data_IF_893901000205
#
_entry.id   IF_893901000205
#
_cell.length_a   1.000
_cell.length_b   1.000
_cell.length_c   1.000
_cell.angle_alpha   90.00
_cell.angle_beta   90.00
_cell.angle_gamma   90.00
#
_symmetry.space_group_name_H-M   'P 1'
#
loop_
_entity.id
_entity.type
_entity.pdbx_description
1 polymer ?
#
# COMPACT_ATOMS: atom_id res chain seq x y z
N UNK A 1 72.42 -8.71 15.96
CA UNK A 1 73.58 -7.59 15.76
C UNK A 1 72.82 -6.71 14.89
N UNK A 2 72.82 -5.35 15.09
CA UNK A 2 73.09 -4.55 14.93
C UNK A 2 72.91 -3.65 13.57
N UNK A 3 71.86 -3.04 12.64
CA UNK A 3 71.63 -1.50 13.08
C UNK A 3 72.12 -0.90 11.53
N UNK A 4 71.25 -0.50 10.90
CA UNK A 4 71.29 1.03 10.11
C UNK A 4 72.01 1.35 8.90
N UNK A 5 71.11 2.14 8.29
CA UNK A 5 72.10 2.81 7.20
C UNK A 5 70.40 3.24 6.84
N UNK A 6 70.21 4.72 6.49
CA UNK A 6 71.13 6.10 6.88
C UNK A 6 70.60 7.13 5.24
N UNK A 7 70.16 7.88 5.41
CA UNK A 7 69.89 9.39 4.60
C UNK A 7 69.03 9.85 3.80
N UNK A 8 68.52 10.43 3.51
CA UNK A 8 68.78 11.66 2.54
C UNK A 8 68.21 12.92 3.06
N UNK A 9 68.37 14.17 3.40
CA UNK A 9 67.82 15.74 2.40
C UNK A 9 67.06 15.96 3.70
N UNK A 10 67.55 17.17 4.75
CA UNK A 10 66.66 18.48 5.06
C UNK A 10 66.48 19.43 3.75
N UNK A 11 65.42 19.98 3.49
CA UNK A 11 65.36 20.85 3.62
C UNK A 11 64.01 22.57 3.93
N UNK A 12 64.61 23.25 4.68
CA UNK A 12 64.10 23.89 5.78
C UNK A 12 63.61 25.23 5.02
N UNK A 13 62.16 25.58 5.07
CA UNK A 13 61.47 26.91 4.84
C UNK A 13 60.68 27.05 5.80
N UNK A 14 61.25 28.59 6.23
CA UNK A 14 60.56 29.00 7.44
C UNK A 14 59.74 28.95 8.44
N UNK A 15 59.58 29.16 9.34
CA UNK A 15 58.70 29.49 10.22
C UNK A 15 57.84 31.06 10.05
N UNK A 16 56.58 30.84 9.99
CA UNK A 16 55.92 31.81 10.81
C UNK A 16 54.19 31.80 11.30
N UNK A 17 54.30 32.35 12.25
CA UNK A 17 53.38 32.09 13.66
C UNK A 17 52.14 32.68 13.03
N UNK A 18 51.35 31.74 13.76
CA UNK A 18 49.86 33.15 14.27
C UNK A 18 48.63 32.52 13.38
N UNK A 19 47.65 31.35 13.79
CA UNK A 19 46.61 31.11 13.20
C UNK A 19 46.33 30.16 14.06
N UNK A 20 45.17 30.64 15.50
CA UNK A 20 44.81 29.94 16.18
C UNK A 20 43.00 29.75 15.43
N UNK A 21 42.60 28.80 14.96
CA UNK A 21 41.37 28.34 14.43
C UNK A 21 40.91 27.05 14.70
N UNK A 22 40.02 27.44 16.41
CA UNK A 22 39.34 26.40 16.69
C UNK A 22 38.73 25.31 15.33
N UNK A 23 38.41 24.38 15.20
CA UNK A 23 37.10 23.71 14.49
C UNK A 23 36.19 23.08 15.26
N UNK A 24 35.45 24.03 14.98
CA UNK A 24 34.08 24.09 15.57
C UNK A 24 33.36 22.14 15.64
N UNK A 25 33.48 21.54 16.75
CA UNK A 25 32.78 20.40 16.58
C UNK A 25 31.17 20.84 16.14
N UNK A 26 31.04 19.93 15.17
CA UNK A 26 29.63 19.86 14.48
C UNK A 26 28.71 19.88 15.74
N UNK A 27 27.87 20.58 16.51
CA UNK A 27 26.79 19.92 17.39
C UNK A 27 25.97 18.99 16.40
N UNK A 28 25.70 17.74 16.61
CA UNK A 28 24.99 16.62 16.48
C UNK A 28 24.09 17.12 16.96
N UNK A 29 23.13 18.03 16.32
CA UNK A 29 21.80 18.28 16.99
C UNK A 29 21.13 17.07 17.47
N UNK A 30 20.92 16.85 18.73
CA UNK A 30 19.86 15.79 19.75
C UNK A 30 18.61 16.21 19.31
N UNK A 31 17.92 15.50 18.05
CA UNK A 31 16.38 14.96 17.53
C UNK A 31 15.56 14.66 18.64
N UNK A 32 14.87 15.86 19.35
CA UNK A 32 14.06 15.58 20.27
C UNK A 32 13.12 14.56 19.66
N UNK A 33 12.36 13.88 20.21
CA UNK A 33 10.91 13.03 19.72
C UNK A 33 10.05 14.32 19.72
N UNK A 34 9.50 14.34 18.53
CA UNK A 34 7.81 15.34 18.54
C UNK A 34 7.11 14.92 18.69
N UNK A 35 6.46 14.96 20.12
CA UNK A 35 5.37 14.73 20.90
C UNK A 35 5.11 15.93 21.40
N UNK A 36 4.24 16.54 19.70
CA UNK A 36 3.17 17.32 19.92
C UNK A 36 2.08 17.30 18.86
N UNK A 37 1.24 16.44 19.09
CA UNK A 37 -0.33 16.17 17.95
C UNK A 37 -0.11 17.69 17.62
N UNK A 38 0.22 18.13 16.59
CA UNK A 38 0.21 19.48 15.60
C UNK A 38 -1.03 19.46 15.06
N UNK A 39 -1.89 20.31 15.45
CA UNK A 39 -3.20 20.44 14.76
C UNK A 39 -3.10 20.19 13.35
N UNK A 40 -3.42 19.50 12.42
CA UNK A 40 -3.63 19.57 11.14
C UNK A 40 -4.00 20.75 10.63
N UNK A 41 -2.80 21.66 10.10
CA UNK A 41 -3.82 23.24 9.52
C UNK A 41 -4.33 22.86 8.51
N UNK A 42 -4.96 23.68 8.22
CA UNK A 42 -6.05 23.71 7.00
C UNK A 42 -5.38 23.52 5.74
N UNK A 43 -5.71 22.17 5.14
CA UNK A 43 -5.23 21.79 3.84
C UNK A 43 -5.20 22.59 2.93
N UNK A 44 -3.96 22.75 2.43
CA UNK A 44 -2.86 23.50 1.07
C UNK A 44 -3.62 23.20 -0.07
N UNK A 45 -4.52 23.45 -1.09
CA UNK A 45 -4.55 23.12 -2.21
C UNK A 45 -3.33 23.16 -3.59
N UNK A 46 -3.00 22.48 -4.53
CA UNK A 46 -2.21 22.70 -5.18
C UNK A 46 -0.62 22.67 -4.51
N UNK A 47 -0.33 22.57 -4.15
CA UNK A 47 1.17 21.34 -3.48
C UNK A 47 1.58 20.04 -4.54
N UNK A 48 2.50 20.46 -4.70
CA UNK A 48 3.40 18.71 -5.04
C UNK A 48 3.79 18.29 -4.20
N UNK A 49 3.78 16.80 -4.25
CA UNK A 49 4.40 15.58 -3.59
C UNK A 49 5.24 15.36 -4.32
N UNK A 50 6.48 14.97 -3.98
CA UNK A 50 7.32 14.60 -4.74
C UNK A 50 8.11 13.06 -4.14
N UNK A 51 7.43 12.20 -4.66
CA UNK A 51 8.59 10.83 -3.86
C UNK A 51 9.10 10.30 -4.96
N UNK A 52 10.55 9.92 -4.42
CA UNK A 52 11.40 9.27 -5.26
C UNK A 52 11.13 7.85 -4.89
N UNK A 53 11.14 7.47 -6.14
CA UNK A 53 11.04 5.55 -6.13
C UNK A 53 12.47 4.70 -6.25
N UNK A 54 12.66 3.87 -5.78
CA UNK A 54 13.99 3.06 -5.84
C UNK A 54 14.36 2.37 -7.06
N UNK A 55 13.21 2.05 -7.94
CA UNK A 55 13.44 1.13 -9.13
C UNK A 55 11.46 1.71 -10.16
N UNK A 56 11.68 1.68 -11.27
CA UNK A 56 10.55 1.64 -12.20
C UNK A 56 9.78 0.62 -11.81
N UNK A 57 7.77 0.37 -12.11
CA UNK A 57 7.34 -0.37 -11.90
C UNK A 57 7.17 -1.76 -13.00
N UNK A 58 6.66 -2.68 -13.11
CA UNK A 58 7.17 -3.37 -14.47
C UNK A 58 5.95 -3.37 -15.59
N UNK A 59 4.94 -3.36 -14.68
CA UNK A 59 3.42 -3.33 -14.75
C UNK A 59 2.29 -2.95 -13.86
N UNK A 60 1.54 -2.47 -13.84
CA UNK A 60 0.32 -1.01 -13.13
C UNK A 60 -1.17 -2.41 -12.83
N UNK A 61 -0.97 -3.04 -13.56
CA UNK A 61 -2.19 -4.01 -12.93
C UNK A 61 -1.80 -4.92 -11.28
N UNK A 62 -3.42 -4.46 -10.49
CA UNK A 62 -3.23 -4.92 -9.27
C UNK A 62 -3.48 -6.35 -9.18
N UNK A 63 -3.76 -7.25 -9.96
CA UNK A 63 -4.00 -8.55 -10.34
C UNK A 63 -3.01 -9.20 -10.68
N UNK A 64 -1.51 -8.62 -11.10
CA UNK A 64 -0.37 -9.60 -12.02
C UNK A 64 0.84 -8.58 -11.37
N UNK A 65 0.99 -8.11 -10.76
CA UNK A 65 1.97 -7.20 -10.42
C UNK A 65 2.30 -7.78 -9.05
N UNK A 66 3.45 -8.23 -8.81
CA UNK A 66 3.59 -8.27 -6.80
C UNK A 66 5.15 -7.35 -6.81
N UNK A 67 5.35 -6.70 -8.01
CA UNK A 67 6.37 -5.36 -7.88
C UNK A 67 6.42 -4.44 -5.85
N UNK A 68 6.92 -4.06 -6.17
CA UNK A 68 7.01 -2.99 -4.73
C UNK A 68 7.01 -1.40 -5.21
N UNK A 69 7.51 -1.20 -6.22
CA UNK A 69 7.06 -0.27 -6.94
C UNK A 69 5.99 0.34 -7.48
N UNK A 70 5.11 -0.88 -8.20
CA UNK A 70 3.73 -0.71 -8.40
C UNK A 70 2.87 -1.10 -7.39
N UNK A 71 3.11 -1.05 -6.45
CA UNK A 71 2.20 -1.61 -5.13
C UNK A 71 2.01 -0.22 -4.53
N UNK A 72 3.38 0.68 -4.72
CA UNK A 72 3.51 2.20 -3.83
C UNK A 72 2.64 2.86 -4.82
N UNK A 73 2.68 2.46 -6.48
CA UNK A 73 1.99 3.30 -7.03
C UNK A 73 -0.20 3.25 -6.80
N UNK A 74 -0.30 1.87 -7.45
CA UNK A 74 -1.25 1.42 -7.34
C UNK A 74 -2.50 1.12 -6.30
N UNK A 75 -1.37 2.11 -4.56
CA UNK A 75 -2.47 1.90 -3.67
C UNK A 75 -3.23 3.89 -3.84
N UNK A 76 -2.83 4.29 -5.06
CA UNK A 76 -3.22 5.48 -5.12
C UNK A 76 -4.46 5.33 -6.56
N UNK A 77 -4.14 4.20 -6.86
CA UNK A 77 -5.02 4.53 -8.14
C UNK A 77 -6.20 3.24 -8.09
N UNK A 78 -6.11 2.55 -7.48
CA UNK A 78 -7.36 1.03 -6.29
C UNK A 78 -7.42 1.43 -5.40
N UNK A 79 -8.48 0.56 -4.79
CA UNK A 79 -9.49 1.28 -3.70
C UNK A 79 -10.09 -0.11 -3.08
N UNK A 80 -9.92 -0.34 -2.14
CA UNK A 80 -10.27 -1.97 -1.68
C UNK A 80 -11.81 -1.05 -0.57
N UNK A 81 -12.44 -2.78 -0.41
CA UNK A 81 -13.95 -2.19 0.87
C UNK A 81 -13.37 -1.52 1.89
N UNK A 82 -12.29 -2.02 2.67
CA UNK A 82 -11.41 -1.37 3.99
C UNK A 82 -10.32 -1.44 3.82
N UNK A 83 -9.67 -0.32 4.76
CA UNK A 83 -8.50 -0.13 4.75
C UNK A 83 -8.02 0.30 6.16
N UNK A 84 -7.02 0.56 6.71
CA UNK A 84 -6.19 0.59 7.73
C UNK A 84 -6.00 2.17 7.97
N UNK A 85 -6.38 2.88 9.35
CA UNK A 85 -6.14 4.08 9.89
C UNK A 85 -4.64 4.01 9.81
N UNK A 86 -4.07 4.60 9.18
CA UNK A 86 -2.06 4.96 9.20
C UNK A 86 -1.84 5.07 10.39
N UNK A 87 -2.79 5.45 11.49
CA UNK A 87 -2.32 5.72 13.12
C UNK A 87 -2.29 4.73 13.78
N UNK A 88 -3.61 4.26 13.97
CA UNK A 88 -3.46 3.13 14.98
C UNK A 88 -3.64 1.60 14.13
N UNK A 89 -3.41 1.87 12.45
CA UNK A 89 -3.61 0.20 12.34
C UNK A 89 -4.62 -0.35 11.88
N UNK A 90 -5.95 0.22 12.97
CA UNK A 90 -6.91 -0.58 12.64
C UNK A 90 -7.77 -0.35 11.67
N UNK A 91 -8.65 -1.59 11.49
CA UNK A 91 -9.26 -1.49 9.99
C UNK A 91 -10.97 -0.91 10.22
N UNK A 92 -11.03 -0.17 9.26
CA UNK A 92 -11.93 1.06 8.91
C UNK A 92 -12.39 1.15 7.80
N UNK A 93 -13.59 1.66 7.36
CA UNK A 93 -14.34 1.83 5.83
C UNK A 93 -13.54 2.19 5.33
N UNK A 94 -13.91 2.02 4.03
CA UNK A 94 -13.08 2.67 3.00
C UNK A 94 -14.20 2.71 1.84
N UNK A 95 -14.72 2.14 0.59
CA UNK A 95 -15.61 2.04 -0.23
C UNK A 95 -16.62 1.46 0.51
N UNK A 96 -16.45 0.52 1.46
CA UNK A 96 -17.94 -0.45 1.73
C UNK A 96 -17.75 -0.35 3.34
N UNK A 97 -18.94 -0.36 3.95
CA UNK A 97 -19.07 -0.34 5.52
C UNK A 97 -18.45 -1.56 6.12
N UNK A 98 -17.89 -1.86 7.21
CA UNK A 98 -17.20 -3.09 8.11
C UNK A 98 -18.47 -3.95 7.62
N UNK A 99 -17.96 -5.32 7.52
CA UNK A 99 -19.11 -6.46 7.15
C UNK A 99 -19.80 -7.18 8.25
N UNK A 100 -21.34 -7.30 7.84
CA UNK A 100 -22.16 -8.03 8.87
C UNK A 100 -21.64 -9.61 9.09
N UNK A 101 -21.01 -10.11 10.32
CA UNK A 101 -20.34 -11.08 10.21
C UNK A 101 -21.22 -12.36 10.79
N UNK A 102 -21.58 -13.50 10.11
CA UNK A 102 -22.60 -14.67 10.82
C UNK A 102 -22.12 -15.28 11.84
N UNK A 103 -22.79 -15.71 12.47
CA UNK A 103 -22.72 -16.18 13.83
C UNK A 103 -21.47 -17.55 13.85
N UNK A 104 -21.75 -18.02 13.12
CA UNK A 104 -20.55 -19.03 12.47
C UNK A 104 -19.47 -18.42 12.02
N UNK A 105 -19.24 -17.46 11.91
CA UNK A 105 -18.40 -16.49 10.92
C UNK A 105 -17.73 -17.49 9.49
N UNK A 106 -18.36 -18.14 9.08
CA UNK A 106 -18.72 -18.14 7.78
C UNK A 106 -19.07 -17.48 6.49
N UNK A 107 -19.58 -16.33 7.08
CA UNK A 107 -20.38 -15.19 5.99
C UNK A 107 -19.78 -13.94 6.17
N UNK A 108 -19.59 -13.28 5.77
CA UNK A 108 -19.33 -11.34 5.34
C UNK A 108 -20.08 -10.95 4.27
N UNK A 109 -20.85 -10.40 4.96
CA UNK A 109 -21.87 -9.59 4.09
C UNK A 109 -21.56 -7.66 3.74
N UNK A 110 -20.90 -7.13 3.12
CA UNK A 110 -20.40 -5.83 2.78
C UNK A 110 -21.44 -5.39 2.29
N UNK A 111 -21.82 -3.42 2.44
CA UNK A 111 -23.08 -2.65 2.00
C UNK A 111 -21.63 -1.72 1.17
N UNK A 112 -21.52 -1.52 0.22
CA UNK A 112 -20.91 -0.59 -0.83
C UNK A 112 -21.66 0.59 -0.70
N UNK A 113 -21.02 1.72 -0.59
CA UNK A 113 -21.35 3.38 -0.73
C UNK A 113 -21.81 3.79 -1.94
N UNK A 114 -22.51 4.23 -2.05
CA UNK A 114 -23.19 4.53 -3.51
C UNK A 114 -22.96 5.80 -3.86
N UNK A 115 -21.80 6.48 -3.56
CA UNK A 115 -21.58 7.77 -3.73
C UNK A 115 -19.83 7.64 -4.55
N UNK A 116 -19.73 6.21 -4.36
CA UNK A 116 -18.33 6.06 -4.96
C UNK A 116 -18.47 5.65 -6.97
N UNK A 117 -17.48 6.29 -7.28
CA UNK A 117 -17.14 6.38 -8.91
C UNK A 117 -15.97 5.83 -9.18
N UNK A 118 -15.96 5.33 -10.73
CA UNK A 118 -14.36 5.03 -11.06
C UNK A 118 -14.18 6.43 -11.55
N UNK A 119 -12.56 6.67 -12.09
CA UNK A 119 -12.47 7.78 -12.89
C UNK A 119 -13.04 8.19 -13.98
N UNK A 120 -13.97 7.39 -15.11
CA UNK A 120 -14.63 8.01 -15.73
C UNK A 120 -16.24 8.43 -15.93
N UNK A 121 -16.61 8.17 -14.85
CA UNK A 121 -17.56 8.78 -14.02
C UNK A 121 -18.41 7.60 -13.43
N UNK A 122 -18.31 5.92 -13.90
CA UNK A 122 -19.26 4.83 -13.74
C UNK A 122 -19.51 4.68 -12.24
N UNK A 123 -20.47 4.52 -11.62
CA UNK A 123 -20.63 4.18 -10.30
C UNK A 123 -20.00 3.15 -9.75
N UNK A 124 -19.78 2.80 -9.04
CA UNK A 124 -19.17 1.45 -8.65
C UNK A 124 -19.89 0.43 -7.48
N UNK A 125 -20.10 -0.40 -8.22
CA UNK A 125 -21.52 -1.80 -7.47
C UNK A 125 -21.35 -3.18 -6.86
N UNK A 126 -21.64 -3.70 -6.44
CA UNK A 126 -21.39 -5.13 -6.13
C UNK A 126 -21.08 -5.84 -7.47
N UNK A 127 -21.06 -5.83 -8.49
CA UNK A 127 -20.88 -6.38 -9.85
C UNK A 127 -18.87 -6.50 -10.06
N UNK A 128 -18.94 -4.84 -9.72
CA UNK A 128 -17.15 -4.53 -9.46
C UNK A 128 -16.66 -5.61 -8.51
N UNK A 129 -16.99 -5.59 -7.58
CA UNK A 129 -15.92 -6.79 -6.20
C UNK A 129 -16.67 -7.98 -6.85
N UNK A 130 -17.31 -8.79 -7.29
CA UNK A 130 -17.47 -9.51 -7.52
C UNK A 130 -17.14 -10.31 -8.86
N UNK A 131 -16.82 -9.54 -9.93
CA UNK A 131 -15.60 -9.65 -11.05
C UNK A 131 -14.25 -9.51 -10.47
N UNK A 132 -14.06 -9.04 -9.26
CA UNK A 132 -12.26 -8.32 -8.84
C UNK A 132 -12.38 -9.69 -7.92
N UNK A 133 -13.29 -10.95 -7.29
CA UNK A 133 -13.06 -12.11 -6.74
C UNK A 133 -12.90 -13.01 -7.75
N UNK A 134 -13.54 -13.01 -8.63
CA UNK A 134 -13.91 -13.97 -9.85
C UNK A 134 -12.63 -14.35 -11.08
N UNK A 135 -11.75 -12.62 -11.01
CA UNK A 135 -10.97 -12.35 -11.45
C UNK A 135 -9.24 -12.82 -11.03
N UNK A 136 -9.15 -12.91 -9.96
CA UNK A 136 -8.29 -13.55 -9.00
C UNK A 136 -8.43 -14.43 -8.82
N UNK A 137 -9.46 -15.60 -8.52
CA UNK A 137 -9.20 -17.25 -8.82
C UNK A 137 -9.55 -17.75 -10.42
N UNK A 138 -9.69 -16.96 -10.92
CA UNK A 138 -9.64 -17.51 -12.59
C UNK A 138 -7.97 -17.79 -12.82
N UNK A 139 -7.87 -19.39 -13.32
CA UNK A 139 -6.79 -19.48 -13.64
C UNK A 139 -5.73 -19.42 -14.31
N UNK A 140 -6.90 -18.62 -15.46
CA UNK A 140 -6.18 -17.69 -16.66
C UNK A 140 -5.44 -16.62 -16.44
N UNK A 141 -6.32 -16.03 -15.44
CA UNK A 141 -5.03 -14.80 -14.92
C UNK A 141 -3.98 -14.99 -14.04
N UNK A 142 -3.18 -14.51 -14.25
CA UNK A 142 -1.50 -14.43 -13.69
C UNK A 142 -1.64 -13.86 -12.50
N UNK A 143 -2.27 -14.45 -11.12
CA UNK A 143 -2.88 -13.88 -9.65
C UNK A 143 -2.25 -14.63 -8.83
N UNK A 144 -1.19 -15.81 -9.32
CA UNK A 144 -1.11 -16.99 -7.94
C UNK A 144 -0.74 -16.49 -6.58
N UNK A 145 -0.17 -15.44 -6.57
CA UNK A 145 0.32 -14.37 -5.07
C UNK A 145 -0.84 -13.65 -4.66
N UNK A 146 -2.30 -13.41 -5.21
CA UNK A 146 -3.16 -13.26 -4.31
C UNK A 146 -3.81 -14.15 -4.32
N UNK A 147 -4.21 -15.20 -5.04
CA UNK A 147 -5.38 -16.21 -5.52
C UNK A 147 -4.91 -17.56 -4.19
N UNK A 148 -3.87 -17.14 -3.18
CA UNK A 148 -3.49 -18.39 -2.20
C UNK A 148 -4.17 -17.73 -0.83
N UNK A 149 -4.69 -16.31 -0.81
CA UNK A 149 -5.18 -15.29 0.19
C UNK A 149 -6.42 -16.03 -0.07
N UNK A 150 -7.18 -15.62 -1.28
CA UNK A 150 -8.56 -15.79 -1.28
C UNK A 150 -8.84 -17.66 -1.28
N UNK A 151 -8.23 -18.05 -0.93
CA UNK A 151 -8.38 -19.70 -0.79
C UNK A 151 -9.65 -20.58 -0.44
N UNK A 152 -9.61 -19.63 0.48
CA UNK A 152 -10.56 -19.86 1.83
C UNK A 152 -12.10 -19.27 1.64
N UNK A 153 -12.17 -18.71 0.13
CA UNK A 153 -13.12 -18.43 -0.56
C UNK A 153 -14.04 -19.13 -1.18
N UNK A 154 -15.28 -19.48 -0.59
CA UNK A 154 -16.52 -20.70 -1.30
C UNK A 154 -16.96 -20.03 -2.56
N UNK A 155 -17.71 -19.03 -1.88
CA UNK A 155 -18.97 -18.19 -3.00
C UNK A 155 -18.56 -16.68 -2.42
N UNK A 156 -19.54 -16.07 -3.99
CA UNK A 156 -19.29 -14.91 -3.37
C UNK A 156 -20.77 -14.49 -4.24
N UNK A 157 -22.14 -13.60 -4.31
CA UNK A 157 -22.55 -13.48 -4.06
C UNK A 157 -23.67 -12.21 -4.34
N UNK A 158 -24.14 -11.06 -4.89
CA UNK A 158 -24.92 -10.50 -4.59
C UNK A 158 -26.29 -10.69 -3.87
N UNK A 159 -26.18 -9.72 -3.00
CA UNK A 159 -27.62 -9.95 -2.52
C UNK A 159 -28.76 -8.38 -3.09
N UNK A 160 -28.06 -7.23 -3.68
CA UNK A 160 -28.54 -6.55 -4.22
C UNK A 160 -27.24 -5.62 -4.86
N UNK A 161 -27.97 -4.54 -5.51
CA UNK A 161 -26.68 -3.81 -6.68
C UNK A 161 -25.17 -2.90 -5.72
N UNK A 162 -25.53 -3.15 -4.35
CA UNK A 162 -24.72 -2.83 -3.43
C UNK A 162 -24.26 -3.62 -2.25
N UNK A 163 -24.69 -4.97 -2.65
CA UNK A 163 -24.32 -6.35 -1.07
C UNK A 163 -24.20 -6.94 -1.90
N UNK A 164 -22.81 -7.36 -1.09
CA UNK A 164 -22.54 -8.59 -2.00
C UNK A 164 -21.71 -9.39 -0.60
N UNK A 165 -21.88 -10.62 -0.28
CA UNK A 165 -22.20 -11.69 0.39
C UNK A 165 -20.70 -12.63 -0.03
N UNK A 166 -19.48 -12.62 0.99
CA UNK A 166 -18.74 -13.84 0.53
C UNK A 166 -19.04 -14.94 1.78
N UNK A 167 -19.02 -15.68 0.87
CA UNK A 167 -18.94 -17.58 1.85
C UNK A 167 -17.77 -17.69 2.03
N UNK A 168 -17.15 -18.16 3.01
CA UNK A 168 -15.98 -19.20 2.68
C UNK A 168 -15.82 -20.34 3.89
N UNK A 169 -15.19 -21.19 3.97
CA UNK A 169 -15.04 -22.94 4.26
C UNK A 169 -14.53 -22.86 5.51
N UNK A 170 -13.65 -21.95 5.94
CA UNK A 170 -13.61 -21.91 7.91
C UNK A 170 -13.46 -20.86 8.07
N UNK A 171 -13.75 -20.71 9.59
CA UNK A 171 -13.31 -19.50 10.57
C UNK A 171 -11.86 -19.31 10.75
N UNK A 172 -11.33 -18.33 10.18
CA UNK A 172 -9.78 -17.24 10.50
C UNK A 172 -10.24 -16.35 10.27
N UNK A 173 -9.06 -15.93 11.42
CA UNK A 173 -9.12 -14.10 11.93
C UNK A 173 -8.58 -13.39 10.89
N UNK A 174 -8.37 -13.51 10.05
CA UNK A 174 -7.97 -12.47 8.58
C UNK A 174 -9.18 -12.21 8.01
N UNK A 175 -10.03 -13.59 7.70
CA UNK A 175 -10.96 -13.18 6.35
C UNK A 175 -11.55 -12.27 6.44
N UNK A 176 -12.00 -10.83 7.73
CA UNK A 176 -12.25 -9.64 7.29
C UNK A 176 -11.37 -8.61 6.93
N UNK A 177 -10.31 -8.83 7.41
CA UNK A 177 -8.93 -8.03 6.67
C UNK A 177 -8.75 -8.13 5.30
N UNK A 178 -8.86 -9.70 4.78
CA UNK A 178 -8.17 -10.10 3.30
C UNK A 178 -9.54 -9.97 2.59
N UNK A 179 -10.63 -10.28 2.99
CA UNK A 179 -11.84 -9.95 1.72
C UNK A 179 -12.30 -8.59 1.92
N UNK A 180 -12.15 -7.40 3.12
CA UNK A 180 -11.88 -6.69 3.50
C UNK A 180 -10.60 -5.41 2.29
N UNK A 181 -9.69 -6.06 2.05
CA UNK A 181 -8.48 -5.59 1.15
C UNK A 181 -8.39 -5.86 -0.26
N UNK A 182 -9.43 -6.70 -0.24
CA UNK A 182 -9.72 -6.96 -2.40
C UNK A 182 -9.73 -5.49 -3.18
N UNK A 183 -9.00 -5.42 -3.87
CA UNK A 183 -9.05 -4.30 -4.66
C UNK A 183 -9.88 -4.39 -5.71
N UNK A 184 -10.94 -3.08 -5.49
CA UNK A 184 -11.55 -3.71 -6.86
C UNK A 184 -11.50 -2.97 -8.00
N UNK A 185 -11.73 -3.18 -9.18
CA UNK A 185 -11.59 -3.33 -10.45
C UNK A 185 -12.82 -3.02 -11.10
N UNK A 186 -12.85 -2.08 -12.34
CA UNK A 186 -13.61 -1.94 -12.79
C UNK A 186 -14.34 -3.04 -13.98
N UNK A 187 -15.09 -3.70 -13.66
CA UNK A 187 -15.86 -4.97 -14.76
C UNK A 187 -16.16 -4.41 -15.86
N UNK A 188 -16.66 -3.36 -15.91
CA UNK A 188 -16.86 -2.59 -17.37
C UNK A 188 -15.46 -2.52 -18.60
N UNK A 189 -14.27 -2.91 -17.75
CA UNK A 189 -13.46 -2.11 -18.70
C UNK A 189 -12.91 -3.52 -18.90
N UNK A 190 -12.40 -4.68 -17.57
CA UNK A 190 -11.55 -5.46 -17.92
C UNK A 190 -12.49 -6.98 -18.72
N UNK A 191 -13.59 -6.29 -18.01
CA UNK A 191 -14.38 -7.59 -18.81
C UNK A 191 -16.31 -7.35 -19.10
N UNK A 192 -15.78 -6.16 -20.90
CA UNK A 192 -16.95 -5.76 -21.12
C UNK A 192 -17.72 -7.01 -21.98
N UNK A 193 -17.14 -8.01 -22.17
CA UNK A 193 -18.07 -9.00 -22.74
C UNK A 193 -18.79 -9.93 -21.89
N UNK A 194 -18.42 -9.91 -20.25
CA UNK A 194 -19.05 -10.69 -19.93
C UNK A 194 -18.97 -12.12 -19.72
N UNK A 195 -17.27 -11.98 -20.16
CA UNK A 195 -16.31 -13.84 -19.87
C UNK A 195 -16.72 -14.16 -18.62
N UNK A 196 -16.52 -13.41 -17.12
CA UNK A 196 -16.12 -13.83 -16.01
C UNK A 196 -17.55 -14.00 -15.26
N UNK A 197 -18.56 -14.82 -15.89
CA UNK A 197 -19.91 -15.32 -14.85
C UNK A 197 -19.70 -16.02 -14.03
#
# INVERSE_FOLDING_TARGET
>A
MRRTNGSAALGLVLLSLLGCGDRPEEKVAKVQPATSAQEAGKPVGGDWLLIHSLSDPEQLNPLTSNDAAASSILQYIFQSLLTRDPRTLELVPLIAGRPVISADKLSYTFTIRRDVHFQDGRPLTGEDVLFSIKAIKCPLVNAPFLRVYFNSVVDANLLDDFTIRFTIKEPYFLNESVLGGIDVLPRHYYDPDNLLK
#
